data_IF_754177856579
#
_entry.id   IF_754177856579
#
_cell.length_a   1.000
_cell.length_b   1.000
_cell.length_c   1.000
_cell.angle_alpha   90.00
_cell.angle_beta   90.00
_cell.angle_gamma   90.00
#
_symmetry.space_group_name_H-M   'P 1'
#
loop_
_entity.id
_entity.type
_entity.pdbx_description
1 polymer ?
#
# COMPACT_ATOMS: atom_id res chain seq x y z
N UNK A 1 17.33 23.30 38.41
CA UNK A 1 16.69 22.09 38.69
C UNK A 1 15.11 21.38 37.77
N UNK A 2 14.32 22.69 37.65
CA UNK A 2 13.15 22.84 37.56
C UNK A 2 12.93 22.54 35.95
N UNK A 3 14.19 22.44 35.12
CA UNK A 3 13.83 22.39 33.49
C UNK A 3 13.98 21.23 33.41
N UNK A 4 14.80 19.94 34.26
CA UNK A 4 15.07 18.50 33.74
C UNK A 4 13.50 17.93 34.31
N UNK A 5 12.85 18.27 35.25
CA UNK A 5 11.08 17.75 35.51
C UNK A 5 10.34 18.49 34.39
N UNK A 6 10.38 19.40 33.34
CA UNK A 6 9.56 19.85 32.09
C UNK A 6 9.87 18.95 31.14
N UNK A 7 11.06 18.79 30.98
CA UNK A 7 11.52 17.80 30.13
C UNK A 7 11.53 16.31 30.16
N UNK A 8 11.37 15.83 31.31
CA UNK A 8 10.57 14.62 31.39
C UNK A 8 9.47 14.27 30.98
N UNK A 9 8.90 15.21 32.07
CA UNK A 9 7.07 14.93 31.37
C UNK A 9 6.82 15.26 30.27
N UNK A 10 7.38 16.34 29.13
CA UNK A 10 7.25 16.63 27.91
C UNK A 10 7.70 14.69 27.28
N UNK A 11 9.08 14.47 27.47
CA UNK A 11 9.50 13.11 26.62
C UNK A 11 7.89 11.74 27.08
N UNK A 12 7.25 12.21 28.20
CA UNK A 12 6.76 10.81 28.73
C UNK A 12 5.19 11.07 27.65
N UNK A 13 4.77 12.09 27.66
CA UNK A 13 3.83 12.77 26.82
C UNK A 13 3.53 12.57 25.50
N UNK A 14 5.09 12.56 25.04
CA UNK A 14 5.27 12.03 23.57
C UNK A 14 5.38 10.47 23.27
N UNK A 15 5.91 9.80 23.88
CA UNK A 15 5.98 8.62 24.04
C UNK A 15 4.75 8.09 24.17
N UNK A 16 3.62 8.64 24.95
CA UNK A 16 2.21 8.26 24.68
C UNK A 16 1.26 8.41 23.93
N UNK A 17 2.07 9.78 23.64
CA UNK A 17 1.25 10.38 21.88
C UNK A 17 1.81 9.17 20.94
N UNK A 18 2.91 8.87 21.04
CA UNK A 18 2.80 7.85 19.67
C UNK A 18 2.42 6.37 19.61
N UNK A 19 2.62 5.63 21.39
CA UNK A 19 1.76 4.78 21.27
C UNK A 19 0.59 4.21 20.97
N UNK A 20 -0.10 5.24 21.63
CA UNK A 20 -2.01 5.75 20.81
C UNK A 20 -1.98 5.92 19.59
N UNK A 21 -0.94 6.51 18.83
CA UNK A 21 -0.75 6.84 17.58
C UNK A 21 -0.85 5.48 16.86
N UNK A 22 0.12 4.42 17.09
CA UNK A 22 0.10 2.86 16.83
C UNK A 22 -1.05 2.15 17.12
N UNK A 23 -1.63 2.46 18.00
CA UNK A 23 -3.11 1.84 18.29
C UNK A 23 -3.71 1.75 17.11
N UNK A 24 -3.54 2.94 16.46
CA UNK A 24 -4.78 3.32 15.06
C UNK A 24 -5.54 5.06 15.66
N UNK A 25 -5.25 5.24 17.14
CA UNK A 25 -5.99 6.15 16.61
C UNK A 25 -5.75 7.74 16.14
N UNK A 26 -6.67 8.51 16.10
CA UNK A 26 -6.64 10.17 15.18
C UNK A 26 -6.43 10.89 16.58
N UNK A 27 -5.70 11.86 15.70
CA UNK A 27 -4.67 12.92 16.18
C UNK A 27 -6.10 13.46 17.57
N UNK A 28 -6.71 13.96 17.16
CA UNK A 28 -8.18 14.63 17.67
C UNK A 28 -8.66 13.22 19.11
N UNK A 29 -8.77 11.93 19.13
CA UNK A 29 -8.85 11.16 19.79
C UNK A 29 -7.35 11.07 20.80
N UNK A 30 -6.19 11.31 20.81
CA UNK A 30 -5.26 10.86 21.44
C UNK A 30 -5.53 12.85 22.03
N UNK A 31 -5.36 13.87 21.77
CA UNK A 31 -5.41 15.14 22.34
C UNK A 31 -6.28 15.07 23.42
N UNK A 32 -7.50 14.32 23.35
CA UNK A 32 -8.34 13.93 24.17
C UNK A 32 -8.16 13.02 25.48
N UNK A 33 -7.47 12.34 24.96
CA UNK A 33 -7.03 10.94 25.59
C UNK A 33 -5.97 11.86 26.77
N UNK A 34 -4.45 12.14 25.82
CA UNK A 34 -3.92 12.64 27.23
C UNK A 34 -4.17 13.96 27.59
N UNK A 35 -5.22 14.92 27.34
CA UNK A 35 -5.91 15.97 28.44
C UNK A 35 -6.56 15.16 29.47
N UNK A 36 -6.95 14.10 29.66
CA UNK A 36 -8.03 13.15 30.80
C UNK A 36 -7.09 12.44 31.38
N UNK A 37 -5.80 11.94 30.83
CA UNK A 37 -4.75 11.32 31.59
C UNK A 37 -3.77 12.04 32.18
N UNK A 38 -3.27 13.34 31.96
CA UNK A 38 -2.54 14.70 32.10
C UNK A 38 -2.60 15.82 33.23
N UNK A 39 -4.77 15.78 32.48
CA UNK A 39 -5.23 17.01 33.41
C UNK A 39 -4.63 18.28 32.72
N UNK A 40 -3.73 18.20 31.80
CA UNK A 40 -3.26 19.51 31.15
C UNK A 40 -3.74 19.62 29.48
N UNK A 41 -4.69 20.61 28.94
CA UNK A 41 -5.28 20.46 28.15
C UNK A 41 -4.06 20.35 27.02
N UNK A 42 -4.51 19.26 26.33
CA UNK A 42 -3.79 19.04 24.83
C UNK A 42 -4.51 19.29 23.36
N UNK A 43 -3.78 20.26 22.39
CA UNK A 43 -4.52 19.66 21.02
C UNK A 43 -4.00 18.59 20.12
N UNK A 44 -4.58 18.86 19.23
CA UNK A 44 -4.66 17.70 17.83
C UNK A 44 -2.99 18.27 17.27
N UNK A 45 -2.52 19.34 17.33
CA UNK A 45 -1.91 19.89 16.58
C UNK A 45 -0.72 19.91 17.33
N UNK A 46 -0.55 19.86 18.86
CA UNK A 46 0.36 19.72 19.79
C UNK A 46 0.98 18.10 19.92
N UNK A 47 -0.21 17.74 19.93
CA UNK A 47 0.18 15.70 19.73
C UNK A 47 1.05 15.67 17.88
N UNK A 48 0.44 16.30 16.96
CA UNK A 48 1.34 16.28 15.88
C UNK A 48 2.79 16.70 16.13
N UNK A 49 2.67 17.90 16.78
CA UNK A 49 4.33 18.28 17.14
C UNK A 49 5.23 16.98 18.18
N UNK A 50 4.69 16.39 18.93
CA UNK A 50 5.04 15.77 20.05
C UNK A 50 5.37 14.35 18.91
N UNK A 51 4.64 13.71 18.52
CA UNK A 51 4.78 12.55 17.13
C UNK A 51 6.38 12.68 16.80
N UNK A 52 6.00 14.17 15.72
CA UNK A 52 7.39 14.26 14.88
C UNK A 52 8.60 14.64 15.59
N UNK A 53 8.51 15.18 16.90
CA UNK A 53 9.62 15.25 18.34
C UNK A 53 10.22 14.15 18.53
N UNK A 54 9.18 13.41 18.85
CA UNK A 54 9.53 11.93 19.45
C UNK A 54 10.61 11.22 17.88
N UNK A 55 9.41 11.20 17.04
CA UNK A 55 10.65 10.29 15.93
C UNK A 55 11.35 10.90 15.14
N UNK A 56 12.19 12.54 15.96
CA UNK A 56 13.37 12.55 15.27
C UNK A 56 14.32 12.64 16.61
N UNK A 57 13.78 12.36 17.66
CA UNK A 57 14.89 12.29 19.21
C UNK A 57 15.15 10.69 19.53
N UNK A 58 14.29 9.83 18.90
CA UNK A 58 14.72 8.48 18.77
C UNK A 58 15.91 8.47 18.00
N UNK A 59 16.73 7.93 18.34
CA UNK A 59 18.21 7.22 17.64
C UNK A 59 17.80 6.59 16.61
N UNK A 60 17.76 6.52 15.24
CA UNK A 60 17.27 6.46 14.09
C UNK A 60 16.96 4.72 14.12
N UNK A 61 15.96 4.60 14.74
CA UNK A 61 15.69 3.64 14.48
C UNK A 61 15.49 3.14 12.84
N UNK A 62 15.71 1.95 12.58
CA UNK A 62 15.51 1.39 11.51
C UNK A 62 14.49 2.23 10.84
N UNK A 63 15.00 2.95 9.29
CA UNK A 63 14.11 3.26 8.16
C UNK A 63 12.86 2.43 8.08
N UNK A 64 13.11 1.26 8.20
CA UNK A 64 12.10 0.08 7.83
C UNK A 64 11.43 -0.21 9.22
N UNK A 65 11.79 0.14 10.26
CA UNK A 65 10.76 -0.26 11.50
C UNK A 65 9.86 0.66 11.03
N UNK A 66 9.66 2.02 10.93
CA UNK A 66 8.47 2.70 10.91
C UNK A 66 7.64 2.78 9.41
N UNK A 67 8.46 2.28 8.49
CA UNK A 67 7.52 1.64 7.49
C UNK A 67 6.98 0.79 7.78
N UNK A 68 7.31 -0.44 8.38
CA UNK A 68 6.73 -1.76 8.48
C UNK A 68 5.41 -1.38 9.33
N UNK A 69 5.27 -0.38 10.50
CA UNK A 69 4.37 0.23 11.42
C UNK A 69 3.45 0.74 10.08
N UNK A 70 3.63 1.74 9.14
CA UNK A 70 2.67 2.15 8.41
C UNK A 70 2.48 1.06 7.62
N UNK A 71 2.96 0.63 7.04
CA UNK A 71 2.68 -0.83 6.16
C UNK A 71 1.05 -1.35 6.78
N UNK A 72 1.35 -2.13 8.26
CA UNK A 72 0.79 -2.55 9.10
C UNK A 72 -0.94 -1.88 9.09
N UNK A 73 -0.78 -0.10 8.99
CA UNK A 73 -1.25 0.55 9.27
C UNK A 73 -2.61 0.46 8.02
N UNK A 74 -2.00 0.68 6.98
CA UNK A 74 -2.67 0.11 5.47
C UNK A 74 -3.42 -1.11 5.90
N UNK A 75 -2.56 -2.37 6.09
CA UNK A 75 -3.25 -3.21 6.13
C UNK A 75 -4.55 -3.71 6.57
N UNK A 76 -4.74 -2.98 7.85
CA UNK A 76 -5.80 -2.93 8.92
C UNK A 76 -6.81 -1.98 7.72
N UNK A 77 -6.01 -1.13 7.44
CA UNK A 77 -7.59 0.05 6.87
C UNK A 77 -7.84 -0.72 5.33
N UNK A 78 -7.21 -1.44 4.77
CA UNK A 78 -7.26 -2.43 3.16
C UNK A 78 -8.44 -2.94 4.14
N UNK A 79 -8.08 -4.02 4.49
CA UNK A 79 -9.19 -5.01 5.37
C UNK A 79 -10.86 -4.35 6.27
N UNK A 80 -10.31 -3.08 6.52
CA UNK A 80 -12.17 -2.31 6.56
C UNK A 80 -12.98 -2.15 5.44
N UNK A 81 -11.56 -1.54 4.20
CA UNK A 81 -12.69 -1.19 3.33
C UNK A 81 -13.12 -2.17 1.99
N UNK A 82 -12.48 -3.24 2.34
CA UNK A 82 -13.05 -4.35 1.70
C UNK A 82 -13.82 -5.01 2.42
N UNK A 83 -14.33 -5.11 3.94
CA UNK A 83 -15.45 -5.69 4.40
C UNK A 83 -16.60 -4.29 4.22
N UNK A 84 -16.17 -3.18 3.77
CA UNK A 84 -17.44 -2.05 3.20
C UNK A 84 -17.81 -2.55 2.35
N UNK A 85 -16.55 -3.01 1.02
CA UNK A 85 -17.13 -3.02 -0.49
C UNK A 85 -17.97 -4.13 -0.54
N UNK A 86 -17.61 -5.54 0.08
CA UNK A 86 -18.52 -6.88 0.39
C UNK A 86 -19.75 -6.21 0.79
N UNK A 87 -20.43 -5.35 1.42
CA UNK A 87 -21.80 -4.93 2.17
C UNK A 87 -22.07 -3.69 0.76
N UNK A 88 -21.64 -3.82 0.13
CA UNK A 88 -21.87 -2.81 -1.00
C UNK A 88 -21.66 -1.31 -1.10
N UNK A 89 -20.70 -1.01 -0.04
CA UNK A 89 -20.39 0.56 -0.06
C UNK A 89 -19.57 0.72 -1.15
N UNK A 90 -20.03 1.40 -1.86
CA UNK A 90 -18.86 1.85 -3.34
C UNK A 90 -17.86 3.14 -2.78
N UNK A 91 -18.66 3.69 -2.07
CA UNK A 91 -16.91 4.97 -0.99
C UNK A 91 -15.84 4.09 -0.82
N UNK A 92 -16.15 2.11 -0.59
CA UNK A 92 -15.21 1.18 0.06
C UNK A 92 -14.12 1.16 -1.38
N UNK A 93 -14.93 1.24 -2.35
CA UNK A 93 -13.49 1.19 -3.83
C UNK A 93 -12.83 2.08 -3.70
N UNK A 94 -12.70 3.66 -3.95
CA UNK A 94 -12.38 4.58 -3.86
C UNK A 94 -11.28 4.23 -2.52
N UNK A 95 -11.62 4.32 -1.60
CA UNK A 95 -10.97 4.18 -0.12
C UNK A 95 -9.60 3.05 -0.33
N UNK A 96 -10.31 2.28 -1.10
CA UNK A 96 -9.29 0.57 -1.43
C UNK A 96 -8.33 1.29 -2.41
N UNK A 97 -8.67 1.93 -3.33
CA UNK A 97 -7.73 2.06 -4.54
C UNK A 97 -6.84 3.42 -3.67
N UNK A 98 -6.67 4.36 -3.11
CA UNK A 98 -6.25 5.24 -2.13
C UNK A 98 -4.91 4.43 -1.45
N UNK A 99 -5.43 3.93 -0.48
CA UNK A 99 -4.74 2.73 0.32
C UNK A 99 -3.91 1.87 -0.49
N UNK A 100 -3.83 1.37 -1.47
CA UNK A 100 -3.35 0.46 -2.38
C UNK A 100 -2.17 1.44 -3.05
N UNK A 101 -2.66 2.98 -3.37
CA UNK A 101 -1.42 4.10 -4.02
C UNK A 101 -0.14 4.34 -2.58
N UNK A 102 -1.07 4.25 -2.02
CA UNK A 102 -0.12 4.44 -0.51
C UNK A 102 0.76 3.27 -0.16
N UNK A 103 0.24 2.12 -0.04
CA UNK A 103 0.86 0.89 0.16
C UNK A 103 2.24 0.77 -1.15
N UNK A 104 1.71 1.14 -2.75
CA UNK A 104 2.77 1.07 -3.65
C UNK A 104 3.68 1.88 -3.30
N UNK A 105 3.65 3.20 -3.06
CA UNK A 105 4.53 4.16 -2.27
C UNK A 105 5.33 3.73 -1.26
N UNK A 106 5.01 3.61 0.02
CA UNK A 106 5.52 2.65 0.68
C UNK A 106 6.38 1.84 0.17
N UNK A 107 6.17 0.81 -0.41
CA UNK A 107 6.90 -0.28 -1.17
C UNK A 107 7.77 0.06 -2.16
N UNK A 108 7.76 1.50 -2.76
CA UNK A 108 8.35 1.53 -3.92
C UNK A 108 8.67 1.08 -5.52
N UNK A 109 6.81 0.28 -5.50
CA UNK A 109 6.48 -0.63 -6.76
C UNK A 109 5.74 0.67 -7.65
N UNK A 110 5.70 2.01 -6.96
CA UNK A 110 5.39 2.91 -8.34
C UNK A 110 6.34 3.94 -8.76
N UNK A 111 7.75 3.32 -8.47
CA UNK A 111 8.67 3.95 -9.09
C UNK A 111 9.21 3.49 -10.33
N UNK A 112 8.44 2.70 -10.95
CA UNK A 112 8.59 2.21 -12.57
C UNK A 112 8.11 3.66 -12.98
N UNK A 113 9.64 4.80 -13.11
CA UNK A 113 9.52 6.37 -14.13
C UNK A 113 10.21 6.82 -13.78
N UNK A 114 11.17 6.59 -13.66
CA UNK A 114 12.26 7.58 -13.33
C UNK A 114 14.23 7.11 -13.24
N UNK A 115 13.76 5.80 -13.41
CA UNK A 115 15.54 5.15 -14.06
C UNK A 115 15.78 6.12 -15.26
N UNK A 116 16.53 6.51 -15.73
CA UNK A 116 16.77 6.91 -17.39
C UNK A 116 16.25 5.89 -17.91
N UNK A 117 16.18 5.68 -19.29
CA UNK A 117 15.73 5.04 -20.32
C UNK A 117 16.93 4.65 -20.96
N UNK A 118 18.14 4.48 -20.09
CA UNK A 118 19.11 3.32 -21.19
C UNK A 118 18.59 2.40 -20.63
N UNK A 119 17.62 1.75 -21.66
CA UNK A 119 17.43 0.74 -22.16
C UNK A 119 19.12 0.06 -22.40
N UNK A 120 19.40 -1.00 -21.28
CA UNK A 120 20.26 -1.09 -21.12
C UNK A 120 20.47 -2.67 -20.93
N UNK A 121 22.03 -2.76 -22.70
CA UNK A 121 21.83 -3.88 -23.24
C UNK A 121 20.51 -4.46 -23.93
N UNK A 122 19.53 -4.62 -23.20
CA UNK A 122 18.72 -5.16 -23.88
C UNK A 122 18.22 -4.60 -25.28
N UNK A 123 17.79 -3.31 -25.41
CA UNK A 123 17.44 -2.67 -26.22
C UNK A 123 19.22 -2.47 -27.64
N UNK A 124 20.00 -2.43 -27.27
CA UNK A 124 21.16 -2.50 -27.67
C UNK A 124 21.20 -4.23 -28.17
N UNK A 125 21.13 -4.68 -27.69
CA UNK A 125 20.68 -6.10 -28.54
C UNK A 125 19.81 -6.29 -29.34
N UNK A 126 18.54 -5.67 -28.94
CA UNK A 126 17.41 -5.53 -30.19
C UNK A 126 18.12 -4.34 -31.67
N UNK A 127 18.43 -3.33 -30.97
CA UNK A 127 19.04 -2.66 -32.31
C UNK A 127 20.33 -3.70 -32.91
N UNK A 128 20.75 -4.11 -32.59
CA UNK A 128 21.99 -5.06 -33.24
C UNK A 128 21.53 -6.27 -34.02
N UNK A 129 19.98 -6.85 -33.67
CA UNK A 129 19.09 -7.70 -34.39
C UNK A 129 18.80 -7.62 -35.60
N UNK A 130 18.67 -6.29 -35.46
CA UNK A 130 17.41 -5.56 -36.53
C UNK A 130 17.92 -6.10 -38.19
N UNK A 131 19.18 -6.56 -38.21
CA UNK A 131 19.94 -6.88 -39.74
C UNK A 131 19.94 -8.35 -39.94
N UNK A 132 19.47 -9.68 -38.50
CA UNK A 132 19.36 -10.53 -39.36
C UNK A 132 17.41 -10.77 -39.35
N UNK A 133 18.16 -10.85 -41.00
CA UNK A 133 16.86 -11.84 -41.77
C UNK A 133 16.46 -13.24 -40.80
N UNK A 134 15.57 -13.07 -39.95
CA UNK A 134 14.81 -13.93 -39.35
C UNK A 134 14.02 -14.31 -39.79
N UNK A 135 13.89 -14.94 -40.93
CA UNK A 135 13.37 -15.97 -41.97
C UNK A 135 12.46 -17.01 -40.48
N UNK A 136 11.82 -16.62 -39.89
CA UNK A 136 10.67 -17.23 -39.13
C UNK A 136 10.05 -18.67 -39.60
N UNK A 137 10.52 -19.56 -39.50
CA UNK A 137 9.62 -21.16 -39.94
C UNK A 137 9.13 -21.24 -39.35
N UNK A 138 7.55 -20.98 -39.43
CA UNK A 138 6.69 -21.42 -38.42
C UNK A 138 6.74 -23.26 -37.99
N UNK A 139 7.19 -23.95 -39.37
CA UNK A 139 7.58 -25.21 -38.54
C UNK A 139 8.26 -25.99 -37.75
N UNK A 140 9.35 -25.01 -37.45
CA UNK A 140 10.28 -24.69 -35.98
C UNK A 140 9.74 -24.60 -34.39
N UNK A 141 8.29 -24.30 -34.39
CA UNK A 141 7.64 -23.89 -32.92
C UNK A 141 6.92 -25.69 -33.27
N UNK A 142 6.56 -26.48 -33.85
CA UNK A 142 5.98 -27.11 -33.86
C UNK A 142 3.67 -26.74 -33.12
N UNK A 143 3.87 -25.94 -33.47
CA UNK A 143 1.92 -25.76 -33.97
C UNK A 143 1.92 -26.52 -35.38
N UNK A 144 1.61 -27.47 -34.93
CA UNK A 144 0.96 -27.98 -36.23
C UNK A 144 -0.95 -27.68 -35.93
N UNK A 145 -0.87 -27.50 -37.13
CA UNK A 145 -2.02 -26.67 -37.38
C UNK A 145 -2.84 -28.32 -37.59
N UNK A 146 -3.27 -28.51 -36.40
CA UNK A 146 -4.08 -29.88 -36.73
C UNK A 146 -4.86 -30.06 -35.38
N UNK A 147 -5.07 -28.96 -34.92
CA UNK A 147 -6.56 -28.68 -33.88
C UNK A 147 -7.63 -28.07 -34.40
N UNK A 148 -7.79 -27.63 -35.57
CA UNK A 148 -8.75 -26.97 -35.48
C UNK A 148 -10.15 -27.77 -35.51
N UNK A 149 -10.47 -28.78 -34.80
CA UNK A 149 -11.89 -29.35 -34.45
C UNK A 149 -12.19 -28.88 -33.58
N UNK A 150 -13.00 -27.59 -33.85
CA UNK A 150 -13.75 -26.81 -33.19
C UNK A 150 -14.97 -28.49 -32.83
N UNK A 151 -14.97 -28.94 -31.65
CA UNK A 151 -15.70 -30.30 -31.41
C UNK A 151 -17.04 -29.53 -31.16
N UNK A 152 -17.91 -29.83 -31.90
CA UNK A 152 -19.68 -29.43 -32.16
C UNK A 152 -20.33 -29.40 -30.57
N UNK A 153 -20.44 -28.18 -30.14
CA UNK A 153 -21.03 -27.73 -29.09
C UNK A 153 -22.09 -28.36 -29.43
N UNK A 154 -23.08 -29.23 -28.71
CA UNK A 154 -24.19 -29.70 -28.87
C UNK A 154 -25.30 -28.02 -28.85
N UNK A 155 -26.42 -28.70 -29.53
CA UNK A 155 -27.47 -27.62 -30.18
C UNK A 155 -28.46 -28.19 -29.02
N UNK A 156 -28.49 -27.52 -27.80
CA UNK A 156 -29.06 -27.20 -27.00
C UNK A 156 -30.60 -27.34 -27.36
N UNK A 157 -31.61 -27.32 -28.09
CA UNK A 157 -32.60 -26.87 -28.44
C UNK A 157 -33.36 -28.63 -27.76
N UNK A 158 -33.79 -28.17 -26.62
CA UNK A 158 -35.35 -28.95 -26.51
C UNK A 158 -36.20 -28.90 -25.39
N UNK A 159 -37.16 -27.55 -25.51
CA UNK A 159 -38.36 -28.16 -24.95
C UNK A 159 -38.17 -27.95 -23.52
N UNK A 160 -39.23 -27.98 -21.96
CA UNK A 160 -39.58 -27.90 -21.25
C UNK A 160 -40.45 -26.94 -21.12
N UNK A 161 -41.82 -26.79 -21.21
CA UNK A 161 -43.06 -26.20 -20.49
C UNK A 161 -43.13 -27.57 -19.18
N UNK A 162 -43.24 -26.81 -18.11
CA UNK A 162 -43.74 -27.56 -16.89
C UNK A 162 -44.80 -26.49 -16.00
N UNK A 163 -45.81 -27.00 -16.53
CA UNK A 163 -47.24 -26.53 -15.75
C UNK A 163 -46.99 -25.38 -14.51
#
# INVERSE_FOLDING_TARGET
MANTAKNTSVAIRQKMAVEMRAKGMSLDAIAVALTKKTGQQVSSKRVGEDIRRWLRAVPKEDVDTVRNLELHRLDTAITLAMRAIAAGDLKGIDGLIKLQERRSKYLGLDQASGSNDTYSEVDQWLAGVGDVDFEFDPSVIGLDDDDNEIDDLPDDEENGELD
#
